data_IF_759399868315
#
_entry.id   IF_759399868315
#
_cell.length_a   1.000
_cell.length_b   1.000
_cell.length_c   1.000
_cell.angle_alpha   90.00
_cell.angle_beta   90.00
_cell.angle_gamma   90.00
#
_symmetry.space_group_name_H-M   'P 1'
#
loop_
_entity.id
_entity.type
_entity.pdbx_description
1 polymer ?
#
# COMPACT_ATOMS: atom_id res chain seq x y z
N UNK A 1 -21.88 -4.26 17.07
CA UNK A 1 -20.48 -3.82 17.16
C UNK A 1 -19.74 -4.05 17.60
N UNK A 2 -18.99 -4.91 18.44
CA UNK A 2 -18.26 -5.39 18.76
C UNK A 2 -17.39 -6.26 18.20
N UNK A 3 -17.77 -6.57 16.81
CA UNK A 3 -17.17 -7.80 15.94
C UNK A 3 -16.01 -6.78 15.10
N UNK A 4 -16.47 -5.89 15.08
CA UNK A 4 -16.32 -5.00 14.08
C UNK A 4 -14.80 -3.95 14.50
N UNK A 5 -14.87 -3.89 15.57
CA UNK A 5 -13.70 -2.96 16.66
C UNK A 5 -12.78 -4.15 16.62
N UNK A 6 -13.37 -5.51 17.67
CA UNK A 6 -12.12 -6.43 17.28
C UNK A 6 -11.28 -6.81 16.24
N UNK A 7 -11.84 -6.74 15.09
CA UNK A 7 -11.54 -7.08 14.16
C UNK A 7 -10.49 -6.20 13.13
N UNK A 8 -10.95 -4.61 13.50
CA UNK A 8 -9.49 -3.72 12.87
C UNK A 8 -8.64 -3.74 14.48
N UNK A 9 -9.11 -3.81 15.15
CA UNK A 9 -7.57 -4.23 16.36
C UNK A 9 -6.51 -4.89 16.20
N UNK A 10 -6.98 -6.33 15.78
CA UNK A 10 -6.48 -7.76 15.31
C UNK A 10 -5.68 -7.35 13.91
N UNK A 11 -6.10 -6.58 12.83
CA UNK A 11 -5.69 -6.00 11.81
C UNK A 11 -4.44 -5.25 12.01
N UNK A 12 -4.47 -4.55 12.69
CA UNK A 12 -3.62 -3.48 13.20
C UNK A 12 -2.29 -3.90 13.68
N UNK A 13 -2.83 -4.61 15.10
CA UNK A 13 -1.74 -5.35 15.92
C UNK A 13 -1.25 -6.38 14.83
N UNK A 14 -1.61 -6.74 13.77
CA UNK A 14 -0.86 -8.09 12.77
C UNK A 14 0.27 -6.92 12.00
N UNK A 15 -0.45 -5.78 11.49
CA UNK A 15 0.25 -5.00 10.54
C UNK A 15 1.59 -4.43 11.12
N UNK A 16 1.28 -4.26 12.46
CA UNK A 16 2.63 -3.68 13.40
C UNK A 16 4.10 -4.14 13.05
N UNK A 17 3.68 -5.09 13.09
CA UNK A 17 5.14 -6.08 13.12
C UNK A 17 6.13 -5.96 11.30
N UNK A 18 5.37 -6.13 10.64
CA UNK A 18 5.55 -5.92 9.32
C UNK A 18 5.90 -4.61 8.69
N UNK A 19 5.11 -3.55 9.21
CA UNK A 19 5.72 -2.27 9.19
C UNK A 19 6.85 -1.59 9.44
N UNK A 20 6.99 -2.26 10.62
CA UNK A 20 8.51 -1.84 11.43
C UNK A 20 9.22 -2.56 10.82
N UNK A 21 9.27 -3.86 10.12
CA UNK A 21 10.34 -4.42 9.71
C UNK A 21 10.36 -3.27 8.39
N UNK A 22 9.07 -3.14 7.29
CA UNK A 22 9.39 -2.03 6.44
C UNK A 22 9.97 -0.62 6.65
N UNK A 23 9.89 -0.32 8.07
CA UNK A 23 10.59 0.83 8.22
C UNK A 23 12.16 0.79 8.65
N UNK A 24 12.43 -0.12 8.89
CA UNK A 24 13.68 -0.50 8.84
C UNK A 24 14.88 -0.69 7.54
N UNK A 25 13.55 -1.53 6.58
CA UNK A 25 14.37 -1.33 5.71
C UNK A 25 14.70 -0.22 4.73
N UNK A 26 13.58 0.76 5.03
CA UNK A 26 13.81 2.29 4.36
C UNK A 26 14.59 2.90 4.93
N UNK A 27 15.03 2.41 6.48
CA UNK A 27 16.19 3.24 6.96
C UNK A 27 17.22 2.81 6.44
N UNK A 28 17.60 1.42 6.30
CA UNK A 28 18.81 0.92 5.26
C UNK A 28 19.33 1.47 4.27
N UNK A 29 17.87 1.41 3.38
CA UNK A 29 17.88 2.20 1.56
C UNK A 29 18.20 3.38 1.92
N UNK A 30 17.29 4.18 3.06
CA UNK A 30 18.07 6.00 3.50
C UNK A 30 19.48 6.18 3.33
N UNK A 31 19.93 5.48 4.35
CA UNK A 31 21.29 5.18 4.85
C UNK A 31 22.25 5.07 3.85
N UNK A 32 21.90 4.21 2.87
CA UNK A 32 22.84 4.02 1.38
C UNK A 32 22.72 4.85 0.59
N UNK A 33 21.58 5.56 0.20
CA UNK A 33 21.05 6.47 -0.94
C UNK A 33 21.80 7.87 -0.15
N UNK A 34 21.78 8.09 1.23
CA UNK A 34 22.39 9.12 1.69
C UNK A 34 23.89 9.34 1.73
N UNK A 35 24.67 7.84 1.66
CA UNK A 35 26.10 7.38 1.71
C UNK A 35 26.24 7.76 0.24
N UNK A 36 25.85 7.57 -0.85
CA UNK A 36 25.54 7.74 -2.43
C UNK A 36 25.87 8.75 -2.82
N UNK A 37 24.50 9.77 -2.11
CA UNK A 37 24.42 10.76 -2.41
C UNK A 37 25.99 11.98 -2.01
N UNK A 38 26.32 11.83 -0.56
CA UNK A 38 27.52 12.33 -0.13
C UNK A 38 28.47 11.99 -0.74
N UNK A 39 28.69 11.35 -1.44
CA UNK A 39 30.17 11.10 -2.58
C UNK A 39 29.98 11.71 -3.82
N UNK A 40 28.62 11.89 -4.26
CA UNK A 40 28.37 12.53 -5.53
C UNK A 40 28.13 14.19 -4.61
N UNK A 41 28.38 14.86 -3.64
CA UNK A 41 27.98 15.99 -3.52
C UNK A 41 26.96 16.60 -3.19
N UNK A 42 25.84 15.65 -3.32
CA UNK A 42 24.38 16.22 -3.38
C UNK A 42 23.96 16.13 -1.94
N UNK A 43 23.12 16.54 -1.89
CA UNK A 43 22.76 16.91 -0.72
C UNK A 43 21.16 15.98 -0.54
N UNK A 44 20.78 15.63 0.74
CA UNK A 44 19.41 15.12 0.82
C UNK A 44 18.74 16.13 1.29
N UNK A 45 17.68 15.84 1.01
CA UNK A 45 16.19 16.83 1.83
C UNK A 45 16.05 15.69 2.68
N UNK A 46 15.08 16.10 4.44
CA UNK A 46 14.60 15.63 5.26
C UNK A 46 13.40 15.22 4.93
N UNK A 47 12.76 15.67 4.25
CA UNK A 47 11.61 15.19 3.74
C UNK A 47 11.62 14.49 2.89
N UNK A 48 12.53 14.03 1.62
CA UNK A 48 12.51 13.21 1.03
C UNK A 48 12.91 11.87 1.58
N UNK A 49 14.00 12.16 2.82
CA UNK A 49 13.99 11.16 3.87
C UNK A 49 13.02 10.33 4.78
N UNK A 50 12.50 11.46 5.41
CA UNK A 50 11.11 10.94 5.82
C UNK A 50 9.69 10.18 4.97
N UNK A 51 10.00 10.25 3.70
CA UNK A 51 8.85 9.45 2.88
C UNK A 51 9.29 8.36 2.48
N UNK A 52 10.62 8.13 2.45
CA UNK A 52 11.46 7.11 2.01
C UNK A 52 10.94 5.74 3.38
N UNK A 53 10.79 6.49 4.65
CA UNK A 53 11.05 5.87 5.32
C UNK A 53 9.39 5.17 5.92
N UNK A 54 8.68 6.25 5.61
CA UNK A 54 6.96 6.31 5.62
C UNK A 54 6.49 5.20 4.49
N UNK A 55 7.11 5.39 3.78
CA UNK A 55 6.79 4.16 2.37
C UNK A 55 7.20 3.13 2.84
N UNK A 56 8.12 2.78 3.30
CA UNK A 56 8.50 1.80 2.97
C UNK A 56 7.46 0.68 4.52
N UNK A 57 7.57 1.78 5.68
CA UNK A 57 6.60 1.44 6.58
C UNK A 57 5.50 1.13 6.28
N UNK A 58 4.66 2.03 5.23
CA UNK A 58 2.92 1.57 4.78
C UNK A 58 3.58 0.29 3.81
N UNK A 59 4.13 0.39 3.30
CA UNK A 59 4.20 -1.15 2.40
C UNK A 59 3.99 -2.06 3.20
N UNK A 60 4.98 -2.33 4.21
CA UNK A 60 5.26 -3.58 5.09
C UNK A 60 4.00 -3.69 5.98
N UNK A 61 2.85 -2.78 6.55
CA UNK A 61 2.17 -2.48 6.91
C UNK A 61 0.37 -3.68 5.63
N UNK A 62 0.72 -2.68 4.47
CA UNK A 62 0.00 -2.81 3.49
C UNK A 62 -0.25 -4.55 3.24
N UNK A 63 1.38 -5.11 3.02
CA UNK A 63 1.87 -6.33 2.72
C UNK A 63 0.82 -7.54 4.09
N UNK A 64 0.69 -6.97 4.91
CA UNK A 64 0.38 -7.82 6.02
C UNK A 64 -1.32 -8.12 6.09
N UNK A 65 -1.96 -6.59 5.31
CA UNK A 65 -3.34 -6.52 5.58
C UNK A 65 -3.49 -7.44 3.96
N UNK A 66 -3.10 -7.22 3.18
CA UNK A 66 -3.68 -8.09 1.54
C UNK A 66 -3.11 -9.56 1.45
N UNK A 67 -1.97 -10.12 2.16
CA UNK A 67 -1.02 -10.90 2.24
C UNK A 67 -1.55 -12.13 3.37
N UNK A 68 -1.32 -10.86 4.42
CA UNK A 68 -1.32 -12.44 5.78
C UNK A 68 -2.57 -12.97 6.20
N UNK A 69 -3.36 -11.49 5.94
CA UNK A 69 -5.01 -11.89 6.48
C UNK A 69 -5.98 -12.41 5.51
N UNK A 70 -5.19 -13.32 4.31
CA UNK A 70 -6.43 -14.13 3.57
C UNK A 70 -6.80 -15.60 4.34
N UNK A 71 -8.16 -15.59 4.53
CA UNK A 71 -8.97 -16.45 4.76
C UNK A 71 -8.60 -17.42 3.35
N UNK A 72 -7.99 -18.83 3.60
CA UNK A 72 -8.23 -19.23 2.24
C UNK A 72 -9.57 -19.73 2.01
N UNK A 73 -10.05 -18.92 1.17
CA UNK A 73 -11.65 -19.42 0.67
C UNK A 73 -11.69 -19.70 -0.37
N UNK A 74 -12.26 -20.31 -1.06
CA UNK A 74 -12.03 -21.26 -2.22
C UNK A 74 -11.97 -20.24 -3.65
N UNK A 75 -11.37 -20.61 -4.51
CA UNK A 75 -10.28 -19.36 -5.62
C UNK A 75 -11.71 -19.38 -6.67
N UNK A 76 -12.70 -18.86 -6.03
CA UNK A 76 -13.48 -17.24 -7.49
C UNK A 76 -12.63 -16.05 -7.91
N UNK A 77 -12.06 -17.31 -9.07
CA UNK A 77 -12.08 -15.75 -10.42
C UNK A 77 -12.86 -14.84 -10.59
N UNK A 78 -12.76 -14.02 -9.71
CA UNK A 78 -13.83 -13.27 -10.81
C UNK A 78 -13.32 -11.89 -11.49
N UNK A 79 -13.42 -12.89 -12.64
CA UNK A 79 -12.82 -12.51 -14.06
C UNK A 79 -13.29 -10.97 -14.89
N UNK A 80 -14.48 -10.63 -14.17
CA UNK A 80 -15.23 -9.32 -14.29
C UNK A 80 -14.23 -8.19 -13.37
N UNK A 81 -13.28 -7.41 -14.48
CA UNK A 81 -13.02 -6.18 -13.74
C UNK A 81 -14.14 -4.89 -13.71
N UNK A 82 -14.27 -4.51 -12.82
CA UNK A 82 -15.21 -3.42 -12.17
C UNK A 82 -17.02 -4.11 -12.13
N UNK A 83 -16.70 -5.54 -11.60
CA UNK A 83 -18.15 -6.34 -11.30
C UNK A 83 -18.65 -5.71 -9.87
N UNK A 84 -17.94 -5.30 -9.12
CA UNK A 84 -17.37 -4.55 -7.43
C UNK A 84 -18.07 -3.35 -7.56
N UNK A 85 -18.17 -2.27 -8.59
CA UNK A 85 -18.56 -1.21 -9.21
C UNK A 85 -20.25 -1.41 -9.47
N UNK A 86 -20.14 -2.61 -10.56
CA UNK A 86 -21.50 -2.69 -11.15
C UNK A 86 -22.39 -3.52 -10.46
N UNK A 87 -22.23 -4.16 -9.28
CA UNK A 87 -22.79 -4.43 -8.06
C UNK A 87 -23.29 -3.00 -6.93
N UNK A 88 -21.96 -2.68 -6.54
CA UNK A 88 -22.61 -1.72 -5.94
C UNK A 88 -23.29 -0.51 -6.42
N UNK A 89 -23.29 -0.08 -8.00
CA UNK A 89 -23.95 0.89 -8.23
C UNK A 89 -25.90 0.15 -8.58
N UNK A 90 -25.78 -1.27 -9.29
CA UNK A 90 -27.00 -1.33 -9.19
C UNK A 90 -27.86 -1.46 -7.56
N UNK A 91 -27.56 -2.34 -6.65
CA UNK A 91 -27.87 -2.75 -4.94
C UNK A 91 -28.09 -1.34 -3.98
N UNK A 92 -27.52 -0.10 -4.61
CA UNK A 92 -27.09 0.94 -3.43
C UNK A 92 -27.36 0.93 -2.12
N UNK A 93 -26.53 -0.37 -1.82
CA UNK A 93 -26.03 -0.98 -0.32
C UNK A 93 -24.72 -0.29 0.50
N UNK A 94 -24.67 0.40 1.12
CA UNK A 94 -23.37 1.00 1.82
C UNK A 94 -22.46 0.01 1.72
N UNK A 95 -22.97 -1.48 2.36
CA UNK A 95 -21.38 -2.23 2.73
C UNK A 95 -20.96 -2.62 1.33
N UNK A 96 -21.70 -2.49 0.19
CA UNK A 96 -20.77 -2.72 -1.10
C UNK A 96 -20.00 -1.85 -1.57
N UNK A 97 -20.53 -0.47 -1.13
CA UNK A 97 -19.52 1.05 -1.65
C UNK A 97 -18.28 0.59 -0.83
N UNK A 98 -18.38 0.39 0.56
CA UNK A 98 -17.17 0.21 1.56
C UNK A 98 -15.81 0.02 0.80
N UNK A 99 -16.22 -1.39 0.32
CA UNK A 99 -14.76 -2.65 -0.38
C UNK A 99 -14.18 -1.49 -1.21
N UNK A 100 -14.89 -0.83 -2.49
CA UNK A 100 -14.17 -0.21 -3.20
C UNK A 100 -13.59 1.24 -2.73
N UNK A 101 -14.40 1.96 -1.96
CA UNK A 101 -13.73 2.68 -1.16
C UNK A 101 -12.43 2.96 -0.22
N UNK A 102 -12.49 1.63 0.35
CA UNK A 102 -11.21 1.28 0.98
C UNK A 102 -9.94 0.54 0.35
N UNK A 103 -10.22 0.31 -0.69
CA UNK A 103 -9.29 -0.13 -1.82
C UNK A 103 -8.67 1.22 -2.47
N UNK A 104 -9.38 2.31 -2.57
CA UNK A 104 -9.11 3.76 -2.84
C UNK A 104 -8.35 4.33 -1.51
N UNK A 105 -8.44 4.19 -0.46
CA UNK A 105 -8.03 4.86 0.52
C UNK A 105 -7.09 4.15 0.69
N UNK A 106 -6.76 3.29 0.54
CA UNK A 106 -5.42 2.67 0.84
C UNK A 106 -4.42 3.08 -0.03
N UNK A 107 -5.09 2.97 -1.21
CA UNK A 107 -3.41 3.98 -1.96
C UNK A 107 -3.36 5.48 -2.24
N UNK A 108 -4.00 6.46 -1.24
CA UNK A 108 -4.08 7.56 -1.02
C UNK A 108 -2.60 7.43 -0.51
N UNK A 109 -2.39 7.22 0.27
CA UNK A 109 -0.19 7.57 1.16
C UNK A 109 0.25 7.27 0.31
N UNK A 110 0.17 5.73 -0.57
CA UNK A 110 1.04 5.33 -1.81
C UNK A 110 1.09 6.82 -3.15
N UNK A 111 -0.17 7.24 -3.25
CA UNK A 111 -0.12 8.66 -4.22
C UNK A 111 0.70 9.99 -3.49
N UNK A 112 0.82 9.82 -2.42
CA UNK A 112 1.43 11.29 -1.96
C UNK A 112 2.66 10.72 -1.77
N UNK A 113 3.12 9.43 -0.63
CA UNK A 113 4.56 9.11 -0.55
C UNK A 113 5.36 8.71 -1.64
N UNK A 114 5.05 8.49 -2.83
CA UNK A 114 6.02 8.10 -3.96
C UNK A 114 6.31 8.96 -4.44
N UNK A 115 5.80 10.34 -5.02
CA UNK A 115 6.53 11.91 -5.59
C UNK A 115 7.18 12.56 -4.36
N UNK A 116 6.68 12.00 -3.46
CA UNK A 116 7.96 13.03 -1.92
C UNK A 116 9.27 11.83 -2.06
N UNK A 117 9.39 10.78 -2.37
CA UNK A 117 10.58 10.14 -1.89
C UNK A 117 11.15 9.85 -2.88
N UNK A 118 10.92 10.00 -4.15
CA UNK A 118 11.50 9.69 -5.45
C UNK A 118 10.86 10.59 -7.15
N UNK A 119 12.33 11.47 -7.50
CA UNK A 119 11.82 12.84 -8.35
C UNK A 119 11.02 11.97 -9.70
N UNK A 120 11.25 10.91 -10.34
CA UNK A 120 10.46 10.19 -11.08
C UNK A 120 9.09 10.17 -11.06
N UNK A 121 8.38 9.78 -9.84
CA UNK A 121 6.90 9.84 -9.30
C UNK A 121 6.56 11.45 -9.23
N UNK A 122 6.89 12.09 -9.40
CA UNK A 122 6.46 13.20 -9.13
C UNK A 122 5.43 14.03 -10.93
N UNK A 123 5.90 12.80 -11.73
CA UNK A 123 5.10 12.31 -12.91
C UNK A 123 3.82 11.80 -12.65
N UNK A 124 2.80 12.12 -12.85
CA UNK A 124 1.47 11.55 -12.70
C UNK A 124 1.08 10.21 -12.71
N UNK A 125 1.57 9.94 -13.99
CA UNK A 125 1.63 8.75 -14.81
C UNK A 125 2.63 7.80 -14.28
N UNK A 126 4.15 8.00 -13.67
CA UNK A 126 4.61 7.17 -13.11
C UNK A 126 4.13 6.54 -11.84
N UNK A 127 3.28 7.56 -11.10
CA UNK A 127 2.55 7.54 -9.70
C UNK A 127 1.40 6.41 -9.97
N UNK A 128 0.42 6.27 -11.17
CA UNK A 128 -0.19 5.75 -11.43
C UNK A 128 0.44 4.24 -12.30
N UNK A 129 0.87 4.55 -12.97
CA UNK A 129 1.82 3.20 -13.04
C UNK A 129 2.00 2.74 -11.91
N UNK A 130 2.92 2.98 -10.97
CA UNK A 130 3.85 1.89 -9.45
C UNK A 130 1.95 1.72 -8.96
N UNK A 131 1.06 2.34 -9.09
CA UNK A 131 -0.28 1.92 -8.38
C UNK A 131 -0.84 0.97 -8.71
N UNK A 132 -1.38 0.86 -10.37
CA UNK A 132 -1.68 -0.39 -11.27
C UNK A 132 -0.79 -1.50 -10.48
N UNK A 133 0.28 -1.49 -10.71
CA UNK A 133 1.60 -2.58 -10.51
C UNK A 133 1.50 -2.96 -9.46
N UNK A 134 1.46 -1.97 -8.71
CA UNK A 134 1.62 -2.83 -7.09
C UNK A 134 0.10 -3.73 -6.88
N UNK A 135 -1.17 -2.74 -7.16
CA UNK A 135 -2.58 -3.43 -7.23
C UNK A 135 -2.33 -4.72 -7.93
N UNK A 136 -2.08 -4.88 -9.53
CA UNK A 136 -1.81 -6.44 -9.86
C UNK A 136 -0.40 -7.46 -9.62
N UNK A 137 0.38 -7.09 -8.86
CA UNK A 137 1.23 -8.04 -7.99
C UNK A 137 0.49 -8.18 -6.56
N UNK A 138 -0.21 -7.37 -5.82
CA UNK A 138 -0.85 -8.11 -4.73
C UNK A 138 -1.77 -9.31 -5.21
N UNK A 139 -2.81 -8.88 -6.60
CA UNK A 139 -3.82 -9.79 -7.24
C UNK A 139 -2.78 -11.25 -7.74
N UNK A 140 -1.63 -10.73 -8.20
CA UNK A 140 -0.74 -12.45 -8.66
C UNK A 140 -0.74 -13.02 -7.45
N UNK A 141 -0.65 -12.36 -6.37
CA UNK A 141 0.16 -12.85 -4.99
C UNK A 141 -0.78 -13.53 -4.34
N UNK A 142 -2.31 -13.20 -4.56
CA UNK A 142 -3.62 -13.66 -4.41
C UNK A 142 -3.73 -14.88 -4.81
N UNK A 143 -3.30 -14.99 -5.85
CA UNK A 143 -3.95 -16.48 -6.76
C UNK A 143 -2.65 -17.34 -6.19
N UNK A 144 -1.81 -17.33 -5.93
CA UNK A 144 -0.92 -18.45 -5.56
C UNK A 144 -1.24 -19.06 -4.37
#
# INVERSE_FOLDING_TARGET
>A
MHSFISLIYYMFKEAVAPALAGAAIGGVLLALLRQKRRREGAGFSPLQGAAIVLLFCYLGGLSAVTVLHRTVGTPWVQAHLFRAFWEAWNTFTLQIWLNPLLNIAMFLPLGVLLPLAARPFRRWYWTLAAGAGGSFVIEALQYI
#
